data_IF_561351483731
#
_entry.id   IF_561351483731
#
_cell.length_a   1.000
_cell.length_b   1.000
_cell.length_c   1.000
_cell.angle_alpha   90.00
_cell.angle_beta   90.00
_cell.angle_gamma   90.00
#
_symmetry.space_group_name_H-M   'P 1'
#
loop_
_entity.id
_entity.type
_entity.pdbx_description
1 polymer ?
#
# COMPACT_ATOMS: atom_id res chain seq x y z
N UNK A 1 11.50 11.24 5.34
CA UNK A 1 10.95 10.77 4.00
C UNK A 1 10.75 12.39 3.45
N UNK A 2 11.22 12.37 1.92
CA UNK A 2 10.98 13.35 1.38
C UNK A 2 9.48 13.30 0.27
N UNK A 3 8.67 14.71 0.32
CA UNK A 3 7.20 14.72 -0.14
C UNK A 3 7.58 14.14 -1.58
N UNK A 4 8.17 13.90 -2.52
CA UNK A 4 9.08 12.66 -3.67
C UNK A 4 8.67 11.64 -3.68
N UNK A 5 9.23 11.13 -2.45
CA UNK A 5 9.23 9.80 -2.34
C UNK A 5 8.01 9.28 -1.47
N UNK A 6 7.42 9.81 -0.79
CA UNK A 6 5.90 9.81 -0.52
C UNK A 6 5.25 9.27 -1.60
N UNK A 7 5.13 10.91 -2.45
CA UNK A 7 4.39 10.37 -3.57
C UNK A 7 4.29 9.39 -4.69
N UNK A 8 5.95 9.07 -5.19
CA UNK A 8 6.40 7.97 -5.57
C UNK A 8 5.55 6.74 -4.92
N UNK A 9 5.98 6.57 -3.66
CA UNK A 9 5.09 5.21 -3.02
C UNK A 9 4.11 5.10 -2.87
N UNK A 10 2.94 6.28 -3.15
CA UNK A 10 1.83 5.97 -3.07
C UNK A 10 1.07 5.34 -5.05
N UNK A 11 1.82 6.04 -5.42
CA UNK A 11 1.97 5.69 -7.38
C UNK A 11 2.06 4.28 -7.27
N UNK A 12 3.03 3.57 -6.42
CA UNK A 12 3.36 2.37 -6.67
C UNK A 12 2.94 1.09 -5.63
N UNK A 13 2.63 1.56 -4.43
CA UNK A 13 1.34 0.74 -3.93
C UNK A 13 0.04 1.20 -4.71
N UNK A 14 -0.44 2.36 -5.41
CA UNK A 14 -1.91 1.64 -6.49
C UNK A 14 -1.66 1.19 -7.82
N UNK A 15 -0.32 1.17 -8.30
CA UNK A 15 0.39 0.16 -9.12
C UNK A 15 0.32 -1.30 -9.04
N UNK A 16 0.69 -1.29 -7.74
CA UNK A 16 0.67 -2.72 -6.96
C UNK A 16 -0.53 -3.58 -6.81
N UNK A 17 -1.43 -2.59 -6.36
CA UNK A 17 -2.85 -2.88 -6.04
C UNK A 17 -3.57 -3.50 -7.75
N UNK A 18 -3.69 -2.20 -8.38
CA UNK A 18 -3.91 -2.82 -10.07
C UNK A 18 -3.51 -4.36 -10.51
N UNK A 19 -2.13 -4.30 -10.57
CA UNK A 19 -1.21 -5.53 -10.69
C UNK A 19 -1.87 -6.64 -10.24
N UNK A 20 -2.20 -6.64 -9.07
CA UNK A 20 -3.26 -7.33 -8.11
C UNK A 20 -4.56 -8.17 -8.70
N UNK A 21 -5.14 -7.02 -8.92
CA UNK A 21 -6.46 -6.74 -9.73
C UNK A 21 -6.98 -7.57 -11.47
N UNK A 22 -5.31 -6.66 -11.75
CA UNK A 22 -5.23 -7.80 -13.39
C UNK A 22 -5.09 -9.26 -13.19
N UNK A 23 -4.00 -9.85 -12.18
CA UNK A 23 -3.72 -11.30 -11.78
C UNK A 23 -5.22 -11.85 -11.48
N UNK A 24 -6.59 -11.25 -10.88
CA UNK A 24 -7.11 -11.66 -10.52
C UNK A 24 -8.04 -12.35 -11.69
N UNK A 25 -7.88 -11.22 -12.59
CA UNK A 25 -9.20 -11.68 -13.26
C UNK A 25 -8.57 -12.56 -14.91
N UNK A 26 -6.94 -12.56 -14.46
CA UNK A 26 -6.63 -13.67 -15.45
C UNK A 26 -6.42 -15.08 -14.59
N UNK A 27 -6.97 -15.36 -13.47
CA UNK A 27 -6.79 -16.59 -12.52
C UNK A 27 -7.68 -17.65 -13.68
N UNK A 28 -7.31 -18.99 -13.71
CA UNK A 28 -8.13 -20.10 -13.90
C UNK A 28 -8.51 -20.66 -12.94
N UNK A 29 -9.78 -21.23 -12.56
CA UNK A 29 -10.69 -21.87 -11.69
C UNK A 29 -10.23 -23.22 -11.73
N UNK A 30 -9.28 -23.65 -10.70
CA UNK A 30 -8.83 -25.18 -10.74
C UNK A 30 -7.13 -25.10 -10.54
N UNK A 31 -6.28 -23.95 -10.45
CA UNK A 31 -5.05 -24.39 -10.77
C UNK A 31 -4.58 -23.13 -9.20
N UNK A 32 -4.23 -23.68 -8.29
CA UNK A 32 -3.89 -23.13 -6.65
C UNK A 32 -2.34 -22.02 -6.79
N UNK A 33 -2.66 -20.51 -6.95
CA UNK A 33 -1.10 -19.78 -7.74
C UNK A 33 -0.27 -20.06 -6.11
N UNK A 34 0.81 -19.83 -5.88
CA UNK A 34 1.74 -20.13 -5.49
C UNK A 34 1.57 -18.72 -4.34
N UNK A 35 1.19 -17.95 -5.27
CA UNK A 35 0.78 -16.24 -4.65
C UNK A 35 -0.39 -15.93 -5.20
N UNK A 36 -1.50 -16.03 -4.15
CA UNK A 36 -2.81 -15.43 -4.71
C UNK A 36 -2.41 -13.86 -5.12
N UNK A 37 -3.63 -13.72 -5.78
CA UNK A 37 -3.19 -12.31 -6.24
C UNK A 37 -4.10 -11.36 -4.86
N UNK A 38 -4.91 -11.90 -4.58
CA UNK A 38 -5.23 -11.50 -2.89
C UNK A 38 -4.09 -10.59 -2.03
N UNK A 39 -3.23 -11.35 -1.94
CA UNK A 39 -2.00 -11.30 -0.98
C UNK A 39 -1.26 -9.92 -1.50
N UNK A 40 -1.25 -9.60 -3.27
CA UNK A 40 -0.48 -8.76 -3.82
C UNK A 40 -1.59 -7.40 -3.75
N UNK A 41 -3.30 -7.32 -3.64
CA UNK A 41 -3.76 -6.31 -3.44
C UNK A 41 -3.16 -6.12 -1.83
N UNK A 42 -3.68 -6.84 -1.45
CA UNK A 42 -3.46 -6.38 0.58
C UNK A 42 -2.05 -5.96 0.98
N UNK A 43 -0.85 -6.31 -0.07
CA UNK A 43 0.20 -5.50 0.29
C UNK A 43 0.45 -3.95 -0.25
N UNK A 44 -0.43 -3.79 -1.67
CA UNK A 44 -0.95 -2.76 -2.07
C UNK A 44 -1.54 -1.46 -1.11
N UNK A 45 -2.43 -1.88 -0.51
CA UNK A 45 -3.53 -1.60 -0.09
C UNK A 45 -2.67 -1.04 1.48
N UNK A 46 -2.22 -1.62 2.35
CA UNK A 46 -1.49 -1.62 3.12
C UNK A 46 -0.59 -0.53 2.82
N UNK A 47 0.66 -0.88 1.86
CA UNK A 47 1.35 0.40 1.78
C UNK A 47 0.68 1.77 1.55
N UNK A 48 -0.01 1.24 0.57
CA UNK A 48 -0.70 3.42 0.14
C UNK A 48 -1.15 3.51 1.48
N UNK A 49 -1.68 2.92 2.54
CA UNK A 49 -2.40 3.64 3.87
C UNK A 49 -1.13 3.80 4.61
N UNK A 50 -0.27 3.41 4.55
CA UNK A 50 1.12 4.06 5.12
C UNK A 50 1.49 5.11 4.46
N UNK A 51 1.83 5.30 3.20
CA UNK A 51 2.26 6.20 2.66
C UNK A 51 0.97 7.58 2.85
N UNK A 52 -0.14 7.54 2.83
CA UNK A 52 -1.10 7.98 3.33
C UNK A 52 -1.42 8.57 4.35
N UNK A 53 -1.04 7.79 5.36
CA UNK A 53 -0.50 8.78 6.65
C UNK A 53 0.45 9.23 6.75
N UNK A 54 1.87 8.51 6.31
CA UNK A 54 2.42 9.55 6.07
C UNK A 54 2.90 10.69 5.29
N UNK A 55 1.82 10.92 3.97
CA UNK A 55 1.41 12.04 3.66
C UNK A 55 0.94 13.23 4.34
N UNK A 56 -0.06 12.67 5.28
CA UNK A 56 -1.42 13.27 5.93
C UNK A 56 -0.25 13.83 7.10
N UNK A 57 0.78 13.34 7.66
CA UNK A 57 1.61 13.69 8.78
C UNK A 57 2.65 15.11 8.17
N UNK A 58 3.38 14.66 6.80
CA UNK A 58 4.29 15.98 6.45
C UNK A 58 3.09 16.88 6.33
N UNK A 59 2.00 17.26 5.85
CA UNK A 59 1.37 18.11 5.39
C UNK A 59 0.75 18.45 6.73
N UNK A 60 0.13 17.70 7.08
CA UNK A 60 -0.79 18.68 8.50
C UNK A 60 0.34 19.04 9.66
N UNK A 61 1.24 18.52 9.93
CA UNK A 61 2.51 18.89 10.91
C UNK A 61 2.26 17.80 12.14
N UNK A 62 1.40 17.42 11.68
CA UNK A 62 0.78 16.45 13.16
C UNK A 62 1.97 15.58 13.57
N UNK A 63 3.06 15.27 14.15
CA UNK A 63 4.13 14.12 14.67
C UNK A 63 3.12 13.96 15.42
N UNK A 64 3.02 12.25 14.98
CA UNK A 64 2.39 11.06 16.31
C UNK A 64 3.43 10.94 17.47
N UNK A 65 2.62 11.31 18.85
CA UNK A 65 3.05 11.25 20.07
C UNK A 65 2.54 10.09 20.48
N UNK A 66 3.47 9.15 20.83
CA UNK A 66 2.55 7.58 21.06
C UNK A 66 2.11 8.10 23.14
N UNK A 67 0.72 7.45 23.20
CA UNK A 67 -0.01 7.45 24.23
C UNK A 67 0.95 6.95 25.85
N UNK A 68 1.90 6.12 24.99
CA UNK A 68 2.52 5.73 26.73
C UNK A 68 4.44 6.08 26.36
N UNK A 69 4.26 7.43 26.72
CA UNK A 69 5.77 7.93 26.55
C UNK A 69 6.18 7.35 28.52
N UNK A 70 6.53 6.46 29.28
CA UNK A 70 7.03 6.85 30.37
C UNK A 70 8.42 7.01 29.96
#
# INVERSE_FOLDING_TARGET
MSLRWTIAGLIACALLWLFGRWREKKHELGVVPIIPPFYIQFFGLVGFLVFAAHLIAITTGLDWTPPFRR
#
